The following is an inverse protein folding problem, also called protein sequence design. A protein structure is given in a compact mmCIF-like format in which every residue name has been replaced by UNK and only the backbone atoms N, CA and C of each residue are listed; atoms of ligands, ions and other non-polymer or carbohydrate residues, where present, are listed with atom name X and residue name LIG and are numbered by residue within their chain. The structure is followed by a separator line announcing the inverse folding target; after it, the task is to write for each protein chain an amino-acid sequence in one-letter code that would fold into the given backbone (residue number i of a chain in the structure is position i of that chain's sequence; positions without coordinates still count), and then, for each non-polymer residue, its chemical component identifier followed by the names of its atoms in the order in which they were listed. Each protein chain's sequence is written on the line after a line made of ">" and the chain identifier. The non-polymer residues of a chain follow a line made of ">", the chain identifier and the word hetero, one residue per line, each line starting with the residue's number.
data_IF_545243415699
#
_entry.id   IF_545243415699
#
_cell.length_a   1.000
_cell.length_b   1.000
_cell.length_c   1.000
_cell.angle_alpha   90.00
_cell.angle_beta   90.00
_cell.angle_gamma   90.00
#
_symmetry.space_group_name_H-M   'P 1'
#
loop_
_entity.id
_entity.type
_entity.pdbx_description
1 polymer ?
#
# COMPACT_ATOMS: atom_id res chain seq x y z
N UNK A 1 11.06 -11.07 -4.26
CA UNK A 1 11.87 -9.68 -4.14
C UNK A 1 11.68 -9.55 -2.42
N UNK A 2 10.07 -9.39 -1.90
CA UNK A 2 10.02 -8.84 -0.27
C UNK A 2 8.68 -9.49 0.11
N UNK A 3 9.33 -10.71 0.96
CA UNK A 3 8.30 -11.57 1.37
C UNK A 3 7.61 -11.30 3.04
N UNK A 4 8.37 -10.64 2.95
CA UNK A 4 7.48 -9.58 4.78
C UNK A 4 8.01 -8.05 4.43
N UNK A 5 7.19 -7.47 3.41
CA UNK A 5 7.67 -5.82 2.97
C UNK A 5 7.13 -5.15 4.79
N UNK A 6 6.11 -5.59 5.08
CA UNK A 6 5.66 -4.65 6.28
C UNK A 6 6.71 -4.90 7.70
N UNK A 7 6.91 -6.15 7.69
CA UNK A 7 7.64 -6.06 8.90
C UNK A 7 9.22 -5.11 8.72
N UNK A 8 10.11 -5.20 7.35
CA UNK A 8 10.92 -4.50 6.88
C UNK A 8 10.68 -3.45 6.91
N UNK A 9 9.60 -2.94 6.48
CA UNK A 9 9.38 -1.56 6.38
C UNK A 9 8.90 -0.78 8.04
N UNK A 10 8.79 -1.04 8.43
CA UNK A 10 8.54 -1.32 10.28
C UNK A 10 9.72 -1.38 11.07
N UNK A 11 10.65 -2.11 10.83
CA UNK A 11 11.76 -2.40 11.31
C UNK A 11 13.30 -1.26 11.11
N UNK A 12 12.97 -0.70 9.49
CA UNK A 12 14.02 0.34 8.87
C UNK A 12 13.33 1.48 8.74
N UNK A 13 12.62 2.07 7.16
CA UNK A 13 12.41 3.41 6.64
C UNK A 13 10.82 3.69 7.51
N UNK A 14 10.36 3.05 8.05
CA UNK A 14 9.08 3.43 9.20
C UNK A 14 9.30 2.86 10.54
N UNK A 15 10.81 2.81 10.77
CA UNK A 15 10.56 2.57 12.51
C UNK A 15 10.14 3.85 13.19
N UNK A 16 10.05 4.82 12.83
CA UNK A 16 9.77 6.23 13.61
C UNK A 16 7.92 6.10 13.57
N UNK A 17 7.45 5.57 13.39
CA UNK A 17 5.80 5.48 12.94
C UNK A 17 5.86 4.09 13.29
N UNK A 18 6.25 3.12 13.84
CA UNK A 18 6.08 1.63 14.31
C UNK A 18 5.45 2.21 15.82
N UNK A 19 4.05 1.17 16.33
CA UNK A 19 3.46 0.76 17.18
C UNK A 19 3.76 -0.83 17.65
N UNK A 20 4.76 -1.18 18.53
CA UNK A 20 5.02 -2.33 19.70
C UNK A 20 6.45 -2.58 19.12
N UNK A 21 7.30 -3.35 19.37
CA UNK A 21 8.76 -4.23 19.49
C UNK A 21 8.80 -5.77 19.37
N UNK A 22 9.82 -6.18 20.11
CA UNK A 22 9.83 -7.32 19.89
C UNK A 22 10.10 -8.40 18.23
N UNK A 23 9.06 -9.03 18.26
CA UNK A 23 8.73 -9.86 17.22
C UNK A 23 7.42 -9.34 16.82
N UNK A 24 6.62 -8.65 16.71
CA UNK A 24 5.34 -7.75 16.12
C UNK A 24 5.48 -6.34 16.14
N UNK A 25 5.34 -5.83 15.11
CA UNK A 25 4.71 -4.12 14.98
C UNK A 25 3.78 -3.84 13.87
N UNK A 26 3.37 -2.78 14.05
CA UNK A 26 2.00 -2.80 13.32
C UNK A 26 2.25 -0.40 12.92
N UNK A 27 1.19 -0.28 12.14
CA UNK A 27 1.25 0.99 11.84
C UNK A 27 0.10 1.12 12.99
N UNK A 28 0.26 3.17 13.16
CA UNK A 28 -1.02 3.52 13.76
C UNK A 28 -2.35 3.08 12.91
N UNK A 29 -3.67 3.09 14.10
CA UNK A 29 -4.85 2.88 13.61
C UNK A 29 -5.30 3.99 12.80
N UNK A 30 -5.00 4.83 12.75
CA UNK A 30 -5.77 6.43 12.02
C UNK A 30 -4.34 6.06 10.65
N UNK A 31 -3.78 5.27 10.53
CA UNK A 31 -2.41 5.69 9.29
C UNK A 31 -2.67 4.60 8.23
N UNK A 32 -2.75 3.33 8.35
CA UNK A 32 -3.23 1.87 7.76
C UNK A 32 -3.38 0.69 8.30
N UNK A 33 -4.41 -0.09 8.07
CA UNK A 33 -4.67 -1.73 8.87
C UNK A 33 -3.53 -2.40 8.50
N UNK A 34 -2.24 -2.44 8.65
CA UNK A 34 -1.36 -3.25 8.56
C UNK A 34 -0.14 -3.69 10.04
N UNK A 35 0.45 -4.94 9.95
CA UNK A 35 1.26 -5.29 10.40
C UNK A 35 2.25 -6.34 10.18
N UNK A 36 3.42 -6.23 10.45
CA UNK A 36 4.78 -7.06 10.33
C UNK A 36 4.84 -7.73 11.29
N UNK A 37 5.02 -9.12 11.26
CA UNK A 37 5.89 -9.93 12.58
C UNK A 37 6.86 -10.78 11.98
N UNK A 38 8.01 -10.83 12.89
CA UNK A 38 9.57 -11.26 12.90
C UNK A 38 9.36 -12.39 11.94
N UNK A 39 8.80 -13.25 12.49
CA UNK A 39 8.91 -14.67 11.69
C UNK A 39 6.68 -15.26 11.90
N UNK A 40 6.92 -16.62 11.16
CA UNK A 40 5.06 -17.05 11.56
C UNK A 40 5.02 -18.12 12.27
N UNK A 41 6.00 -17.89 13.51
CA UNK A 41 5.58 -19.26 14.59
C UNK A 41 4.92 -17.81 16.15
N UNK A 42 4.51 -18.92 16.89
CA UNK A 42 3.38 -18.85 18.05
C UNK A 42 3.96 -17.70 18.55
N UNK A 43 5.17 -17.67 18.74
CA UNK A 43 5.84 -16.23 19.37
C UNK A 43 5.74 -14.91 19.16
N UNK A 44 5.87 -14.73 17.48
CA UNK A 44 5.51 -14.12 16.91
C UNK A 44 3.97 -13.42 16.66
N UNK A 45 2.90 -14.77 16.86
CA UNK A 45 1.70 -14.66 16.83
C UNK A 45 1.43 -14.18 17.96
N UNK A 46 1.81 -14.22 19.14
CA UNK A 46 1.63 -14.04 20.34
C UNK A 46 1.46 -12.48 20.50
N UNK A 47 2.71 -11.77 20.50
CA UNK A 47 3.22 -10.81 19.98
C UNK A 47 2.29 -9.43 19.59
N UNK A 48 1.99 -10.29 17.93
CA UNK A 48 0.40 -9.77 17.18
C UNK A 48 -0.36 -9.79 17.88
N UNK A 49 -1.16 -10.74 18.38
CA UNK A 49 -2.59 -10.37 19.67
C UNK A 49 -2.58 -9.43 20.61
N UNK A 50 -1.39 -9.11 21.12
CA UNK A 50 -1.34 -8.43 22.10
C UNK A 50 -1.00 -7.33 21.76
N UNK A 51 -0.75 -6.76 20.19
CA UNK A 51 -0.84 -5.58 19.64
C UNK A 51 -2.48 -5.02 19.20
N UNK A 52 -3.08 -5.88 19.59
CA UNK A 52 -4.57 -5.58 18.94
C UNK A 52 -5.98 -5.71 19.95
N UNK A 53 -6.42 -4.29 19.62
CA UNK A 53 -7.37 -4.18 20.73
C UNK A 53 -8.75 -5.55 20.02
N UNK A 54 -9.47 -6.33 21.69
CA UNK A 54 -10.46 -7.08 21.35
C UNK A 54 -11.53 -5.93 19.89
N UNK A 55 -11.76 -7.45 19.16
CA UNK A 55 -12.29 -6.68 17.55
C UNK A 55 -11.86 -5.85 16.85
N UNK A 56 -10.58 -5.61 16.57
CA UNK A 56 -9.69 -5.30 15.94
C UNK A 56 -9.24 -6.22 14.94
N UNK A 57 -8.91 -5.56 13.34
CA UNK A 57 -9.16 -6.61 12.52
C UNK A 57 -7.47 -5.93 11.85
N UNK A 58 -6.31 -6.29 11.33
CA UNK A 58 -4.93 -5.82 11.23
C UNK A 58 -4.80 -7.05 9.53
N UNK A 59 -4.25 -6.31 8.57
CA UNK A 59 -3.31 -7.40 7.50
C UNK A 59 -1.78 -7.61 7.94
N UNK A 60 -1.38 -9.01 7.57
CA UNK A 60 0.04 -9.56 7.50
C UNK A 60 0.15 -9.87 6.63
N UNK A 61 1.51 -9.87 5.63
CA UNK A 61 1.78 -10.29 4.40
C UNK A 61 2.46 -11.53 4.97
N UNK A 62 2.51 -12.87 4.37
CA UNK A 62 3.32 -13.69 4.46
C UNK A 62 2.37 -15.43 4.20
N UNK A 63 2.35 -16.46 3.95
CA UNK A 63 2.50 -17.79 3.63
C UNK A 63 1.61 -18.43 4.55
N UNK A 64 2.24 -18.50 4.96
CA UNK A 64 1.96 -19.09 6.19
C UNK A 64 1.88 -18.72 7.83
N UNK A 65 0.91 -18.39 8.72
CA UNK A 65 0.87 -17.64 9.41
C UNK A 65 0.50 -18.98 11.16
N UNK A 66 1.12 -19.06 11.62
CA UNK A 66 0.36 -19.92 12.73
C UNK A 66 -0.50 -19.23 13.72
N UNK A 67 -1.97 -19.66 13.66
CA UNK A 67 -3.35 -19.56 14.19
C UNK A 67 -2.99 -20.25 15.41
N UNK A 68 -2.83 -19.46 16.32
CA UNK A 68 -3.44 -19.26 17.81
C UNK A 68 -3.88 -19.39 18.77
N UNK A 69 -4.60 -19.68 20.04
CA UNK A 69 -6.02 -19.20 20.32
C UNK A 69 -5.82 -17.66 20.70
N UNK A 70 -6.75 -17.06 20.66
CA UNK A 70 -7.38 -15.66 20.38
C UNK A 70 -6.97 -14.47 19.32
N UNK A 71 -6.52 -15.60 18.46
CA UNK A 71 -6.39 -15.07 17.19
C UNK A 71 -7.63 -15.94 15.89
N UNK A 72 -7.83 -15.28 15.10
CA UNK A 72 -8.25 -16.14 13.90
C UNK A 72 -8.13 -15.06 12.73
N UNK A 73 -8.41 -16.14 10.93
CA UNK A 73 -8.13 -15.49 10.03
C UNK A 73 -9.72 -15.55 9.18
N UNK A 74 -10.05 -13.92 8.87
CA UNK A 74 -11.34 -13.74 8.61
C UNK A 74 -10.86 -14.10 7.33
N UNK A 75 -9.94 -13.18 6.54
CA UNK A 75 -10.28 -13.72 4.70
C UNK A 75 -8.41 -13.49 4.62
N UNK A 76 -8.16 -14.21 3.15
CA UNK A 76 -7.14 -13.71 2.68
C UNK A 76 -7.19 -12.99 1.27
N UNK A 77 -6.17 -12.22 0.70
CA UNK A 77 -6.13 -11.30 -0.78
C UNK A 77 -4.83 -12.28 -1.12
N UNK A 78 -5.08 -12.79 -2.18
CA UNK A 78 -3.88 -13.47 -2.57
C UNK A 78 -3.06 -12.43 -4.08
N UNK A 79 -2.37 -12.24 -4.35
CA UNK A 79 -1.76 -10.73 -5.31
C UNK A 79 -0.28 -11.30 -5.93
N UNK A 80 0.34 -10.02 -6.85
CA UNK A 80 1.39 -10.29 -7.31
C UNK A 80 2.28 -8.93 -6.48
N UNK A 81 3.45 -9.39 -6.57
CA UNK A 81 4.63 -8.21 -6.14
C UNK A 81 5.31 -8.37 -7.85
N UNK A 82 4.88 -6.87 -8.11
CA UNK A 82 5.88 -6.34 -9.39
C UNK A 82 6.87 -5.67 -9.29
N UNK A 83 7.35 -5.74 -9.53
CA UNK A 83 8.82 -5.03 -9.98
C UNK A 83 8.92 -3.70 -11.44
N UNK A 84 8.98 -2.64 -11.35
CA UNK A 84 9.32 -1.68 -12.37
C UNK A 84 10.78 -1.97 -12.92
N UNK A 85 10.90 -3.03 -13.98
CA UNK A 85 11.96 -3.30 -14.62
C UNK A 85 13.04 -2.26 -15.86
N UNK A 86 11.92 -1.46 -16.60
CA UNK A 86 12.10 -0.43 -17.67
C UNK A 86 13.48 0.60 -17.27
N UNK A 87 14.25 0.62 -17.46
CA UNK A 87 15.33 1.72 -17.87
C UNK A 87 14.90 2.93 -18.70
N UNK A 88 14.11 2.66 -19.28
CA UNK A 88 13.97 3.65 -20.28
C UNK A 88 12.29 4.25 -19.97
N UNK A 89 12.18 5.44 -19.46
CA UNK A 89 10.96 6.36 -18.78
C UNK A 89 10.55 7.09 -20.41
N UNK A 90 9.52 6.70 -20.95
CA UNK A 90 8.88 7.21 -22.10
C UNK A 90 8.61 8.35 -21.96
N UNK A 91 8.91 9.70 -22.62
CA UNK A 91 8.55 11.06 -22.43
C UNK A 91 6.90 11.22 -22.19
N UNK A 92 6.15 12.35 -21.48
CA UNK A 92 5.15 12.61 -20.67
C UNK A 92 4.92 12.73 -21.58
N UNK A 93 2.88 12.64 -21.78
CA UNK A 93 2.42 13.50 -23.05
C UNK A 93 2.34 14.99 -22.75
N UNK A 94 2.31 15.89 -23.39
CA UNK A 94 2.54 16.88 -23.23
C UNK A 94 0.99 17.77 -23.22
N UNK A 95 -0.15 16.67 -23.23
CA UNK A 95 -1.57 17.16 -22.97
C UNK A 95 -2.03 16.64 -21.38
N UNK A 96 -0.72 15.89 -20.86
CA UNK A 96 -0.90 15.16 -19.38
C UNK A 96 -1.57 16.15 -18.39
N UNK A 97 -2.71 16.21 -18.03
CA UNK A 97 -3.21 16.83 -16.72
C UNK A 97 -2.31 17.31 -15.68
N UNK A 98 -1.89 18.18 -15.51
CA UNK A 98 -1.51 18.81 -13.89
C UNK A 98 -1.87 18.14 -13.10
N UNK A 99 -0.33 17.27 -12.57
CA UNK A 99 0.06 17.11 -11.24
C UNK A 99 0.01 17.94 -10.13
N UNK A 100 -0.41 17.48 -8.43
CA UNK A 100 -0.53 18.65 -7.82
C UNK A 100 0.07 17.23 -6.52
N UNK A 101 0.89 18.03 -6.11
CA UNK A 101 1.49 17.22 -4.68
C UNK A 101 0.32 17.03 -3.12
N UNK A 102 -0.15 16.28 -2.49
CA UNK A 102 -1.30 16.16 -1.89
C UNK A 102 -0.76 16.00 -0.54
N UNK A 103 -0.92 17.39 0.09
CA UNK A 103 -0.29 17.65 1.75
C UNK A 103 -1.54 16.92 2.76
N UNK A 104 -1.33 17.00 4.44
CA UNK A 104 -2.14 16.63 5.09
C UNK A 104 -3.52 17.33 4.97
N UNK A 105 -3.50 18.46 4.58
CA UNK A 105 -4.60 19.26 4.34
C UNK A 105 -5.72 18.71 3.15
N UNK A 106 -5.63 17.82 2.24
CA UNK A 106 -6.01 17.39 1.69
C UNK A 106 -6.54 16.32 1.83
N UNK A 107 -6.25 15.51 3.00
CA UNK A 107 -6.49 14.25 3.97
C UNK A 107 -7.70 13.78 3.66
N UNK A 108 -8.49 14.36 3.51
CA UNK A 108 -10.69 14.58 3.45
C UNK A 108 -10.29 14.31 2.23
N UNK A 109 -10.04 14.99 1.27
CA UNK A 109 -10.38 14.40 -0.06
C UNK A 109 -9.42 13.16 -0.78
N UNK A 110 -8.52 12.74 -0.14
CA UNK A 110 -7.64 11.58 -0.56
C UNK A 110 -8.53 10.61 0.30
N UNK A 111 -9.42 10.62 1.42
CA UNK A 111 -10.02 9.20 2.29
C UNK A 111 -11.10 9.18 1.27
N UNK A 112 -11.78 10.44 1.08
CA UNK A 112 -13.34 10.39 0.18
C UNK A 112 -13.27 9.08 -1.43
N UNK A 113 -11.84 9.69 -1.83
CA UNK A 113 -11.50 9.23 -2.96
C UNK A 113 -11.53 7.96 -2.96
N UNK A 114 -10.38 7.26 -1.82
CA UNK A 114 -10.33 5.73 -1.79
C UNK A 114 -11.14 5.17 -0.86
N UNK A 115 -12.19 5.59 -0.36
CA UNK A 115 -13.47 5.06 0.13
C UNK A 115 -14.15 4.00 -0.92
N UNK A 116 -14.04 4.74 -2.06
CA UNK A 116 -14.66 4.48 -3.18
C UNK A 116 -14.28 3.34 -3.59
N UNK A 117 -13.05 3.44 -3.82
CA UNK A 117 -12.61 2.18 -4.69
C UNK A 117 -11.34 0.83 -3.41
N UNK A 118 -11.05 1.23 -2.37
CA UNK A 118 -10.57 0.68 -1.53
C UNK A 118 -10.87 1.04 0.20
N UNK A 119 -12.71 0.87 0.67
CA UNK A 119 -12.46 1.18 1.78
C UNK A 119 -12.11 0.82 2.92
N UNK A 120 -11.49 1.92 3.52
CA UNK A 120 -11.01 1.27 5.03
C UNK A 120 -9.62 1.41 4.66
N UNK A 121 -8.75 1.06 4.06
CA UNK A 121 -7.45 0.88 3.44
C UNK A 121 -6.13 2.44 3.57
N UNK A 122 -6.89 2.90 3.28
CA UNK A 122 -6.46 4.26 3.14
C UNK A 122 -7.32 5.54 4.42
N UNK A 123 -6.63 5.96 5.06
CA UNK A 123 -6.83 6.69 6.54
C UNK A 123 -6.60 8.08 6.98
N UNK A 124 -6.62 8.81 7.99
CA UNK A 124 -6.64 10.25 7.95
C UNK A 124 -5.60 10.39 7.60
N UNK A 125 -4.26 9.74 8.44
CA UNK A 125 -2.90 9.64 8.46
C UNK A 125 -2.39 9.03 7.48
N UNK A 126 -3.03 8.28 6.57
CA UNK A 126 -2.07 7.42 5.79
C UNK A 126 -0.98 8.04 4.86
N UNK A 127 -1.32 9.60 4.67
CA UNK A 127 -0.22 10.42 4.02
C UNK A 127 1.28 10.52 4.52
N UNK A 128 1.05 10.23 6.16
CA UNK A 128 2.53 10.28 6.09
C UNK A 128 3.33 9.04 6.06
N UNK A 129 3.18 8.11 5.08
CA UNK A 129 3.92 6.98 4.98
C UNK A 129 4.61 7.40 3.17
N UNK A 130 4.72 8.39 2.77
CA UNK A 130 5.27 8.74 1.85
C UNK A 130 4.47 10.13 1.00
N UNK A 131 4.90 10.18 -0.23
CA UNK A 131 4.65 11.02 -1.23
C UNK A 131 3.49 10.87 -2.19
N UNK A 132 2.27 11.54 -2.31
CA UNK A 132 0.93 11.38 -2.86
C UNK A 132 0.96 12.46 -3.77
N UNK A 133 -0.11 12.03 -4.97
CA UNK A 133 -0.02 13.30 -6.20
C UNK A 133 -1.41 13.07 -6.48
N UNK A 134 -1.87 13.93 -6.92
CA UNK A 134 -3.24 14.19 -7.26
C UNK A 134 -3.86 15.07 -8.83
N UNK A 135 -4.35 14.61 -9.55
CA UNK A 135 -5.08 15.24 -10.82
C UNK A 135 -6.98 15.82 -10.33
N UNK A 136 -6.85 17.36 -10.32
CA UNK A 136 -8.12 17.81 -10.24
C UNK A 136 -8.36 18.00 -11.43
N UNK A 137 -10.00 17.80 -11.68
CA UNK A 137 -11.22 18.50 -12.74
C UNK A 137 -12.09 19.37 -11.63
N UNK A 138 -12.47 20.37 -12.05
CA UNK A 138 -13.62 21.56 -11.44
C UNK A 138 -13.32 21.53 -9.80
N UNK A 139 -12.40 21.84 -9.29
CA UNK A 139 -12.20 21.75 -7.97
C UNK A 139 -12.02 20.30 -7.43
N UNK A 140 -12.27 19.36 -7.67
CA UNK A 140 -12.29 18.03 -7.01
C UNK A 140 -11.18 16.82 -7.31
N UNK A 141 -10.36 16.78 -6.62
CA UNK A 141 -9.50 15.23 -6.94
C UNK A 141 -9.84 14.52 -7.49
N UNK A 142 -10.22 13.57 -8.51
CA UNK A 142 -10.62 12.57 -9.50
C UNK A 142 -9.54 11.49 -9.25
N UNK A 143 -8.13 11.83 -9.49
CA UNK A 143 -7.79 10.77 -9.17
C UNK A 143 -6.16 10.72 -8.32
N UNK A 144 -5.61 9.56 -7.75
CA UNK A 144 -4.46 9.93 -6.98
C UNK A 144 -3.67 8.71 -6.89
N UNK A 145 -2.48 8.66 -6.69
CA UNK A 145 -1.91 7.47 -6.19
C UNK A 145 -0.23 8.01 -5.22
N UNK A 146 -0.14 6.98 -4.71
CA UNK A 146 1.19 7.46 -4.09
C UNK A 146 1.95 6.72 -2.96
N UNK A 147 2.90 6.66 -2.34
CA UNK A 147 3.51 5.72 -1.36
C UNK A 147 3.38 5.54 -0.45
N UNK A 148 3.57 4.13 -0.29
CA UNK A 148 2.97 3.21 0.95
C UNK A 148 4.11 2.23 1.83
N UNK A 149 4.78 1.40 1.23
CA UNK A 149 5.73 1.06 1.81
C UNK A 149 7.36 1.44 1.66
N UNK A 150 8.15 1.78 2.69
CA UNK A 150 9.23 2.52 2.29
C UNK A 150 10.12 0.98 2.57
N UNK A 151 11.33 0.99 1.81
CA UNK A 151 12.13 -0.25 2.11
C UNK A 151 13.73 0.51 1.99
N UNK A 152 14.65 -0.17 2.00
CA UNK A 152 15.68 1.09 2.07
C UNK A 152 16.45 0.81 0.31
N UNK A 153 16.23 1.57 -0.46
CA UNK A 153 16.67 1.99 -1.76
C UNK A 153 15.14 1.47 -2.50
N UNK A 154 13.65 1.48 -1.78
CA UNK A 154 13.13 1.22 -2.61
C UNK A 154 11.85 1.63 -2.17
N UNK A 155 10.52 2.23 -2.87
CA UNK A 155 9.35 2.86 -2.73
C UNK A 155 7.87 1.86 -3.40
N UNK A 156 7.33 1.53 -2.88
CA UNK A 156 6.08 0.99 -2.74
C UNK A 156 5.35 2.08 -3.53
N UNK A 157 4.76 2.02 -4.84
CA UNK A 157 3.55 2.90 -5.72
C UNK A 157 1.76 1.97 -5.27
N UNK A 158 1.37 2.88 -4.21
CA UNK A 158 0.07 2.59 -3.69
C UNK A 158 -1.04 3.27 -4.11
N UNK A 159 -2.52 3.07 -3.90
CA UNK A 159 -3.38 4.16 -3.27
C UNK A 159 -3.82 4.42 -4.78
N UNK A 160 -3.63 4.09 -5.93
CA UNK A 160 -3.65 3.93 -7.48
C UNK A 160 -5.31 3.87 -7.36
N UNK A 161 -5.73 5.30 -7.71
CA UNK A 161 -7.20 5.28 -8.04
C UNK A 161 -7.90 6.62 -8.47
N UNK A 162 -8.87 6.32 -9.32
CA UNK A 162 -9.63 7.15 -10.29
C UNK A 162 -10.97 7.34 -10.26
N UNK A 163 -12.11 8.48 -9.37
CA UNK A 163 -13.13 8.34 -9.11
C UNK A 163 -13.54 7.75 -10.73
N UNK A 164 -14.96 6.58 -10.52
CA UNK A 164 -15.33 5.94 -11.43
C UNK A 164 -15.79 7.36 -12.69
N UNK A 165 -16.38 7.98 -12.26
CA UNK A 165 -16.74 9.10 -13.54
C UNK A 165 -15.74 9.81 -14.00
N UNK A 166 -14.96 9.66 -14.19
CA UNK A 166 -13.22 10.05 -14.42
C UNK A 166 -12.68 9.02 -15.18
N UNK A 167 -12.77 7.63 -15.25
CA UNK A 167 -11.83 6.20 -15.82
C UNK A 167 -12.38 6.72 -16.87
N UNK A 168 -11.41 6.00 -17.60
CA UNK A 168 -10.84 5.82 -19.23
C UNK A 168 -10.06 6.90 -19.65
N UNK A 169 -9.37 7.86 -18.89
CA UNK A 169 -8.71 8.87 -19.24
C UNK A 169 -7.49 9.09 -19.57
N UNK A 170 -6.90 7.95 -19.29
CA UNK A 170 -5.18 7.69 -18.59
C UNK A 170 -5.01 8.08 -17.60
N UNK A 171 -5.55 8.81 -16.05
CA UNK A 171 -4.90 9.21 -15.13
C UNK A 171 -3.96 8.69 -14.31
N UNK A 172 -4.44 6.98 -13.97
CA UNK A 172 -3.45 5.88 -13.38
C UNK A 172 -2.11 6.03 -13.80
N UNK A 173 -1.95 5.88 -15.15
CA UNK A 173 -0.70 6.09 -15.58
C UNK A 173 0.15 6.81 -15.58
N UNK A 174 -0.51 8.49 -16.31
CA UNK A 174 0.10 9.76 -15.74
C UNK A 174 0.91 9.67 -14.53
N UNK A 175 -0.20 9.35 -13.21
CA UNK A 175 0.67 9.25 -11.92
C UNK A 175 1.56 8.53 -11.31
N UNK A 176 0.94 7.29 -12.01
CA UNK A 176 2.42 5.97 -12.26
C UNK A 176 3.88 6.22 -12.61
N UNK A 177 3.71 7.43 -13.81
CA UNK A 177 4.72 7.60 -14.55
C UNK A 177 5.45 8.77 -13.68
N UNK A 178 4.60 10.31 -13.35
CA UNK A 178 4.65 11.01 -12.01
C UNK A 178 5.96 10.39 -11.23
N UNK A 179 5.01 9.02 -10.62
CA UNK A 179 5.70 8.53 -9.01
C UNK A 179 7.31 8.16 -9.61
N UNK A 180 7.45 7.33 -10.79
CA UNK A 180 8.69 6.40 -11.41
C UNK A 180 9.49 7.80 -11.41
N UNK A 181 9.19 8.85 -12.61
CA UNK A 181 10.23 10.16 -12.25
C UNK A 181 11.20 10.53 -11.07
N UNK A 182 9.84 11.01 -10.45
CA UNK A 182 10.23 10.99 -8.50
C UNK A 182 11.52 9.92 -7.95
N UNK A 183 10.75 8.64 -7.98
CA UNK A 183 11.19 8.00 -7.67
C UNK A 183 13.07 7.50 -7.88
N UNK A 184 12.96 7.93 -9.63
CA UNK A 184 14.26 8.04 -10.08
C UNK A 184 15.44 8.51 -10.17
N UNK A 185 14.89 9.95 -9.89
CA UNK A 185 15.69 11.56 -9.60
C UNK A 185 15.88 11.08 -8.14
N UNK A 186 15.49 10.34 -7.14
CA UNK A 186 15.92 9.64 -5.65
C UNK A 186 16.61 8.52 -5.69
N UNK A 187 16.90 8.06 -6.50
CA UNK A 187 17.66 6.72 -6.83
C UNK A 187 17.30 5.56 -6.15
N UNK A 188 16.08 5.55 -5.98
CA UNK A 188 15.05 4.71 -5.64
C UNK A 188 14.11 3.89 -6.78
N UNK A 189 13.97 2.34 -6.29
CA UNK A 189 13.76 1.37 -7.38
C UNK A 189 11.98 1.24 -6.72
N UNK A 190 11.16 1.20 -7.88
CA UNK A 190 9.83 1.13 -7.75
C UNK A 190 8.89 -0.26 -7.89
N UNK A 191 8.26 -0.70 -6.56
CA UNK A 191 7.08 -1.60 -6.61
C UNK A 191 6.02 -1.46 -6.53
N UNK A 192 4.90 -2.54 -6.44
CA UNK A 192 3.64 -2.88 -5.84
C UNK A 192 3.33 -4.17 -5.58
N UNK A 193 2.10 -4.06 -4.79
CA UNK A 193 1.46 -5.12 -4.91
C UNK A 193 0.27 -5.06 -5.55
N UNK A 194 -0.23 -6.16 -6.52
CA UNK A 194 -1.91 -5.84 -6.88
C UNK A 194 -2.56 -7.29 -6.34
N UNK A 195 -3.99 -7.31 -6.33
CA UNK A 195 -4.59 -8.50 -5.72
C UNK A 195 -4.67 -9.40 -7.41
N UNK A 196 -4.62 -10.34 -7.24
CA UNK A 196 -4.34 -11.34 -8.81
C UNK A 196 -5.38 -11.36 -9.13
N UNK A 197 -6.87 -11.68 -8.72
CA UNK A 197 -7.83 -11.01 -9.15
C UNK A 197 -8.21 -9.33 -10.10
N UNK A 198 -7.75 -8.44 -10.25
CA UNK A 198 -7.48 -7.11 -11.09
C UNK A 198 -6.23 -7.12 -12.00
N UNK A 199 -7.37 -7.81 -12.74
CA UNK A 199 -6.47 -8.18 -14.46
C UNK A 199 -5.97 -6.55 -15.21
N UNK A 200 -7.22 -6.08 -14.75
CA UNK A 200 -7.34 -4.69 -15.37
C UNK A 200 -6.13 -3.70 -14.97
N UNK A 201 -5.81 -3.87 -13.65
CA UNK A 201 -4.43 -3.22 -12.53
C UNK A 201 -2.70 -3.64 -13.12
N UNK A 202 -3.22 -5.11 -13.40
CA UNK A 202 -2.08 -6.02 -13.84
C UNK A 202 -1.81 -6.01 -14.91
N UNK A 203 -2.49 -5.82 -16.29
CA UNK A 203 -2.36 -5.12 -17.34
C UNK A 203 -2.32 -3.96 -17.66
N UNK A 204 -2.64 -2.95 -17.17
CA UNK A 204 -1.79 -1.24 -16.83
C UNK A 204 -0.17 -1.25 -16.41
N UNK A 205 0.14 -2.41 -14.95
CA UNK A 205 0.61 -2.09 -14.57
C UNK A 205 2.47 -2.91 -15.82
N UNK A 206 1.75 -3.84 -16.58
CA UNK A 206 2.95 -4.52 -17.35
C UNK A 206 3.35 -3.70 -18.50
N UNK A 207 1.97 -3.06 -18.78
CA UNK A 207 2.14 -1.91 -20.40
C UNK A 207 2.96 -1.12 -19.57
N UNK A 208 3.11 -0.52 -18.53
CA UNK A 208 3.47 0.52 -17.56
C UNK A 208 5.62 -0.12 -17.55
N UNK A 209 5.31 -1.36 -17.65
CA UNK A 209 7.28 -1.95 -17.30
C UNK A 209 7.11 -2.51 -16.12
N UNK A 210 6.50 -3.15 -15.31
CA UNK A 210 6.42 -3.52 -14.38
C UNK A 210 6.33 -5.01 -14.85
N UNK A 211 6.91 -5.81 -13.96
CA UNK A 211 7.23 -7.31 -14.27
C UNK A 211 6.65 -7.47 -13.14
N UNK A 212 6.06 -9.36 -12.92
CA UNK A 212 5.40 -9.79 -11.88
C UNK A 212 7.07 -10.37 -11.06
N UNK A 213 7.26 -10.64 -9.35
CA UNK A 213 8.41 -11.16 -9.74
C UNK A 213 8.09 -12.32 -8.33
N UNK A 214 6.81 -12.02 -7.67
CA UNK A 214 6.37 -13.16 -6.73
C UNK A 214 5.14 -12.82 -6.66
N UNK A 215 4.63 -14.49 -5.84
CA UNK A 215 2.78 -14.00 -5.13
C UNK A 215 3.36 -13.70 -3.73
N UNK A 216 1.72 -12.74 -3.36
CA UNK A 216 2.36 -12.44 -1.97
C UNK A 216 0.56 -13.10 -1.87
N UNK A 217 0.00 -13.51 -0.16
CA UNK A 217 -1.15 -13.30 0.30
C UNK A 217 -1.03 -12.26 1.74
N UNK A 218 -2.12 -11.38 1.81
CA UNK A 218 -2.25 -10.53 2.48
C UNK A 218 -3.74 -11.23 2.97
N UNK A 219 -2.83 -11.49 4.07
CA UNK A 219 -3.60 -12.43 5.39
C UNK A 219 -4.67 -11.25 6.57
N UNK A 220 -6.02 -11.51 6.54
CA UNK A 220 -6.61 -10.54 7.44
C UNK A 220 -6.52 -11.02 8.94
N UNK A 221 -5.91 -11.08 9.89
CA UNK A 221 -5.98 -11.82 11.38
C UNK A 221 -7.09 -10.68 12.14
N UNK A 222 -7.57 -11.10 13.01
CA UNK A 222 -8.78 -10.30 14.05
C UNK A 222 -8.34 -11.04 15.33
N UNK A 223 -8.69 -10.01 16.41
CA UNK A 223 -8.53 -10.35 18.04
C UNK A 223 -9.99 -10.57 17.89
N UNK A 224 -10.72 -11.68 18.41
CA UNK A 224 -12.27 -11.41 18.86
C UNK A 224 -12.64 -10.77 19.89
N UNK A 225 -13.73 -10.17 20.22
CA UNK A 225 -14.35 -9.34 21.32
C UNK A 225 -14.64 -10.10 21.91
N UNK A 226 -15.12 -9.89 23.44
CA UNK A 226 -16.14 -10.46 24.19
C UNK A 226 -16.92 -10.90 23.63
N UNK A 227 -17.53 -11.91 24.05
CA UNK A 227 -18.82 -12.47 23.80
C UNK A 227 -19.67 -11.38 24.63
#
# INVERSE_FOLDING_TARGET
>A
MFPNPFWQALTTEHAAIAVGEGLARRYPADVIPFAGVADTGEEAMRALRDLLEPGEAIYVAGDKLELIPGLEQVREIAGYQMSFSSDVMEPGEASAPPIELLASEHASDMVGLTDVAFPGFFRKKTHVLGSYWGIRRDGKLVAMAGERVALPGFREISAVCTHPSYTGKGYAAVLIRHILRVHSVRALRSFLHVAAANERAISLYERLGFVKTETIIFRQIRRPGPR
#
